data_IF_202437506614
#
_entry.id   IF_202437506614
#
_cell.length_a   1.000
_cell.length_b   1.000
_cell.length_c   1.000
_cell.angle_alpha   90.00
_cell.angle_beta   90.00
_cell.angle_gamma   90.00
#
_symmetry.space_group_name_H-M   'P 1'
#
loop_
_entity.id
_entity.type
_entity.pdbx_description
1 polymer ?
#
# COMPACT_ATOMS: atom_id res chain seq x y z
N UNK A 1 -63.20 -19.26 -12.12
CA UNK A 1 -62.75 -18.45 -11.03
C UNK A 1 -61.46 -18.10 -10.93
N UNK A 2 -61.04 -17.16 -11.24
CA UNK A 2 -59.62 -17.12 -11.00
C UNK A 2 -59.31 -16.99 -9.11
N UNK A 3 -58.24 -17.79 -9.05
CA UNK A 3 -57.58 -18.53 -7.87
C UNK A 3 -57.20 -17.62 -6.89
N UNK A 4 -57.27 -17.22 -5.61
CA UNK A 4 -56.63 -15.95 -4.91
C UNK A 4 -55.01 -15.78 -5.47
N UNK A 5 -54.05 -17.23 -5.62
CA UNK A 5 -53.04 -16.80 -6.12
C UNK A 5 -52.49 -15.89 -7.40
N UNK A 6 -53.40 -16.73 -8.60
CA UNK A 6 -53.25 -16.04 -9.68
C UNK A 6 -53.74 -14.40 -9.61
N UNK A 7 -54.63 -13.83 -8.64
CA UNK A 7 -54.79 -12.66 -8.27
C UNK A 7 -53.55 -11.90 -8.33
N UNK A 8 -52.75 -12.52 -7.31
CA UNK A 8 -51.48 -11.98 -6.54
C UNK A 8 -50.32 -12.02 -7.51
N UNK A 9 -49.96 -13.05 -8.14
CA UNK A 9 -49.14 -13.47 -9.10
C UNK A 9 -49.33 -12.35 -10.36
N UNK A 10 -50.63 -12.15 -10.73
CA UNK A 10 -51.14 -10.77 -11.49
C UNK A 10 -50.40 -9.56 -11.12
N UNK A 11 -50.72 -9.37 -10.21
CA UNK A 11 -50.67 -7.17 -9.38
C UNK A 11 -49.11 -7.71 -9.53
N UNK A 12 -48.50 -9.17 -8.55
CA UNK A 12 -46.61 -9.09 -8.87
C UNK A 12 -46.39 -8.76 -10.50
N UNK A 13 -46.72 -9.15 -10.92
CA UNK A 13 -46.30 -8.93 -13.04
C UNK A 13 -46.36 -7.84 -13.37
N UNK A 14 -47.92 -7.04 -13.22
CA UNK A 14 -48.44 -6.16 -12.94
C UNK A 14 -47.05 -4.45 -12.66
N UNK A 15 -46.93 -4.58 -11.38
CA UNK A 15 -45.71 -4.00 -10.53
C UNK A 15 -44.14 -4.21 -11.03
N UNK A 16 -44.18 -5.56 -11.95
CA UNK A 16 -42.44 -5.58 -12.72
C UNK A 16 -41.85 -5.19 -13.42
N UNK A 17 -43.38 -5.05 -14.43
CA UNK A 17 -43.60 -4.20 -15.81
C UNK A 17 -43.43 -2.66 -15.68
N UNK A 18 -43.73 -1.54 -14.41
CA UNK A 18 -43.38 -0.83 -13.88
C UNK A 18 -42.15 -0.76 -13.90
N UNK A 19 -41.14 -0.37 -14.80
CA UNK A 19 -39.54 -0.35 -14.93
C UNK A 19 -39.21 1.22 -14.26
N UNK A 20 -39.06 1.36 -13.42
CA UNK A 20 -38.33 2.56 -12.90
C UNK A 20 -37.82 2.89 -13.94
N UNK A 21 -37.79 4.19 -14.34
CA UNK A 21 -36.76 4.99 -14.57
C UNK A 21 -35.07 4.40 -14.60
N UNK A 22 -34.70 3.46 -15.63
CA UNK A 22 -33.39 3.79 -15.01
C UNK A 22 -32.89 4.76 -15.10
N UNK A 23 -32.19 5.80 -13.74
CA UNK A 23 -31.70 6.71 -14.28
C UNK A 23 -29.63 5.99 -14.68
N UNK A 24 -29.84 5.91 -15.92
CA UNK A 24 -28.32 5.68 -16.28
C UNK A 24 -28.14 6.79 -16.11
N UNK A 25 -27.42 7.14 -14.52
CA UNK A 25 -25.58 8.08 -15.00
C UNK A 25 -25.05 7.50 -15.83
N UNK A 26 -25.10 8.78 -16.57
CA UNK A 26 -23.82 8.68 -17.37
C UNK A 26 -22.61 8.90 -17.09
N UNK A 27 -21.99 8.46 -16.62
CA UNK A 27 -20.81 8.21 -15.56
C UNK A 27 -19.81 8.62 -16.20
N UNK A 28 -19.74 8.74 -17.57
CA UNK A 28 -19.12 9.32 -18.68
C UNK A 28 -18.79 10.60 -18.79
N UNK A 29 -19.82 11.53 -18.25
CA UNK A 29 -19.92 12.46 -17.96
C UNK A 29 -19.23 13.47 -16.37
N UNK A 30 -19.48 12.32 -15.40
CA UNK A 30 -18.11 13.03 -14.39
C UNK A 30 -16.63 12.63 -14.48
N UNK A 31 -16.22 13.40 -15.13
CA UNK A 31 -15.00 13.59 -14.75
C UNK A 31 -14.38 13.51 -13.32
N UNK A 32 -13.77 12.44 -13.26
CA UNK A 32 -13.31 12.15 -11.67
C UNK A 32 -12.30 13.78 -11.06
N UNK A 33 -13.40 13.85 -9.89
CA UNK A 33 -12.44 15.40 -9.60
C UNK A 33 -11.00 15.02 -9.44
N UNK A 34 -10.77 13.51 -9.28
CA UNK A 34 -9.32 13.18 -8.94
C UNK A 34 -8.38 13.35 -10.36
N UNK A 35 -7.60 14.17 -10.32
CA UNK A 35 -6.64 13.41 -11.43
C UNK A 35 -5.83 12.14 -11.40
N UNK A 36 -5.89 11.00 -12.19
CA UNK A 36 -5.42 9.87 -11.60
C UNK A 36 -3.45 10.47 -12.42
N UNK A 37 -2.67 10.47 -11.27
CA UNK A 37 -1.23 10.47 -12.58
C UNK A 37 -0.95 10.35 -13.72
N UNK A 38 -1.45 10.16 -14.78
CA UNK A 38 -0.73 9.26 -15.77
C UNK A 38 0.45 9.42 -16.11
N UNK A 39 1.26 10.50 -16.02
CA UNK A 39 2.82 10.81 -16.23
C UNK A 39 3.90 10.49 -14.87
N UNK A 40 4.77 9.83 -14.79
CA UNK A 40 5.42 9.18 -13.72
C UNK A 40 5.08 9.14 -12.20
N UNK A 41 4.60 8.08 -12.43
CA UNK A 41 3.60 7.45 -11.17
C UNK A 41 4.90 7.74 -9.20
N UNK A 42 5.95 6.96 -10.37
CA UNK A 42 7.28 6.87 -9.21
C UNK A 42 7.22 8.19 -8.22
N UNK A 43 7.41 9.33 -9.09
CA UNK A 43 7.88 10.82 -9.05
C UNK A 43 6.45 11.37 -8.05
N UNK A 44 5.55 10.84 -8.60
CA UNK A 44 4.48 11.27 -7.74
C UNK A 44 4.27 10.81 -6.30
N UNK A 45 4.41 9.56 -6.23
CA UNK A 45 4.47 8.55 -4.98
C UNK A 45 5.55 9.25 -4.18
N UNK A 46 6.56 9.77 -4.49
CA UNK A 46 7.61 10.41 -3.98
C UNK A 46 6.82 11.93 -3.00
N UNK A 47 6.46 12.58 -4.14
CA UNK A 47 6.17 14.18 -3.62
C UNK A 47 4.73 13.57 -2.59
N UNK A 48 3.47 13.23 -2.54
CA UNK A 48 2.54 12.43 -1.70
C UNK A 48 3.15 12.20 -0.66
N UNK A 49 4.31 11.11 -0.70
CA UNK A 49 4.74 10.80 0.94
C UNK A 49 5.35 11.56 1.59
N UNK A 50 6.36 12.26 0.87
CA UNK A 50 6.99 13.90 1.50
C UNK A 50 6.29 14.50 1.91
N UNK A 51 5.31 15.08 1.54
CA UNK A 51 4.01 15.80 1.99
C UNK A 51 3.72 15.39 3.63
N UNK A 52 3.47 13.81 3.57
CA UNK A 52 3.30 13.40 5.11
C UNK A 52 4.19 13.39 6.16
N UNK A 53 5.75 13.60 5.90
CA UNK A 53 6.55 13.27 6.13
C UNK A 53 7.74 12.53 6.44
N UNK A 54 7.00 11.77 5.26
CA UNK A 54 8.16 10.05 4.79
C UNK A 54 9.36 10.65 4.05
N UNK A 55 10.03 9.88 4.13
CA UNK A 55 11.45 9.99 2.81
C UNK A 55 11.36 8.82 1.48
N UNK A 56 11.09 9.61 0.72
CA UNK A 56 11.28 8.20 -0.66
C UNK A 56 12.59 8.42 -1.41
N UNK A 57 13.13 7.19 -1.05
CA UNK A 57 14.76 7.02 -2.23
C UNK A 57 14.60 6.50 -3.72
N UNK A 58 14.47 6.92 -4.48
CA UNK A 58 14.94 6.05 -5.78
C UNK A 58 15.82 5.45 -6.34
N UNK A 59 16.00 4.01 -6.00
CA UNK A 59 17.28 3.58 -6.47
C UNK A 59 16.72 2.38 -8.08
N UNK A 60 17.76 2.83 -8.72
CA UNK A 60 18.12 2.83 -10.50
C UNK A 60 18.73 1.08 -10.15
N UNK A 61 19.09 0.47 -9.21
CA UNK A 61 19.94 -0.82 -9.34
C UNK A 61 19.97 -0.87 -7.72
N UNK A 62 19.93 -1.91 -7.51
CA UNK A 62 20.92 -2.74 -6.07
C UNK A 62 21.74 -2.05 -5.13
N UNK A 63 22.42 -1.54 -6.12
CA UNK A 63 24.07 -0.67 -5.39
C UNK A 63 23.46 0.39 -4.68
N UNK A 64 23.10 1.39 -5.55
CA UNK A 64 22.24 2.52 -5.29
C UNK A 64 21.21 2.39 -3.81
N UNK A 65 20.42 1.24 -3.79
CA UNK A 65 19.79 0.28 -3.03
C UNK A 65 21.00 0.41 -1.32
N UNK A 66 21.51 -0.08 -1.32
CA UNK A 66 22.33 -0.97 -0.50
C UNK A 66 23.27 0.65 0.10
N UNK A 67 23.97 1.64 -1.15
CA UNK A 67 24.50 3.12 -0.36
C UNK A 67 23.61 3.72 0.20
N UNK A 68 22.32 3.92 -0.35
CA UNK A 68 21.40 4.76 0.03
C UNK A 68 20.73 4.33 1.66
N UNK A 69 21.05 2.89 1.55
CA UNK A 69 20.17 2.10 3.13
C UNK A 69 21.49 2.95 3.94
N UNK A 70 22.55 2.64 3.72
CA UNK A 70 24.00 2.83 4.58
C UNK A 70 23.66 4.43 5.19
N UNK A 71 23.96 5.47 3.81
CA UNK A 71 23.80 6.44 4.57
C UNK A 71 22.39 7.02 5.54
N UNK A 72 21.54 6.16 5.44
CA UNK A 72 19.92 6.69 6.45
C UNK A 72 20.44 6.12 7.39
N UNK A 73 21.11 4.25 7.69
CA UNK A 73 21.39 3.88 8.83
C UNK A 73 21.86 5.17 9.90
N UNK A 74 23.48 5.09 9.23
CA UNK A 74 24.30 6.18 9.71
C UNK A 74 23.99 7.68 10.16
N UNK A 75 23.25 8.26 9.07
CA UNK A 75 22.12 9.81 9.37
C UNK A 75 20.90 9.80 10.36
N UNK A 76 20.91 8.31 10.69
CA UNK A 76 19.85 8.42 11.88
C UNK A 76 20.04 7.48 13.08
N UNK A 77 21.57 7.14 13.01
CA UNK A 77 22.24 6.44 13.89
C UNK A 77 21.52 5.24 14.49
N UNK A 78 21.09 4.59 13.57
CA UNK A 78 20.42 3.26 14.08
C UNK A 78 21.35 1.80 14.31
N UNK A 79 21.20 1.84 15.03
CA UNK A 79 22.21 0.00 15.78
C UNK A 79 21.57 -0.98 15.70
N UNK A 80 19.83 -0.86 16.17
CA UNK A 80 19.20 -2.20 16.16
C UNK A 80 17.92 -2.17 15.24
N UNK A 81 18.22 -2.96 13.98
CA UNK A 81 17.12 -2.94 13.28
C UNK A 81 16.59 -4.32 12.63
N UNK A 82 15.48 -4.53 12.86
CA UNK A 82 14.27 -5.34 12.94
C UNK A 82 14.35 -6.02 11.12
N UNK A 83 14.19 -7.27 10.73
CA UNK A 83 13.83 -7.91 9.04
C UNK A 83 14.03 -9.52 9.50
N UNK A 84 12.79 -9.97 8.84
CA UNK A 84 12.38 -11.12 9.39
C UNK A 84 12.62 -11.49 7.75
N UNK A 85 12.41 -10.88 6.57
CA UNK A 85 12.10 -11.21 4.95
C UNK A 85 13.11 -11.42 4.68
N UNK A 86 13.63 -12.95 3.99
CA UNK A 86 14.95 -13.83 3.82
C UNK A 86 15.85 -12.75 2.42
N UNK A 87 14.18 -12.28 1.57
CA UNK A 87 14.88 -11.55 0.40
C UNK A 87 15.13 -10.07 0.19
N UNK A 88 14.78 -9.49 1.69
CA UNK A 88 15.38 -8.38 1.80
C UNK A 88 16.51 -8.53 2.60
N UNK A 89 16.85 -9.27 3.26
CA UNK A 89 17.98 -9.95 3.86
C UNK A 89 19.15 -9.93 3.18
N UNK A 90 18.64 -11.10 2.36
CA UNK A 90 19.43 -11.22 1.61
C UNK A 90 20.58 -9.95 0.42
N UNK A 91 19.23 -9.07 -0.01
CA UNK A 91 19.65 -7.57 -0.68
C UNK A 91 20.27 -6.73 0.12
N UNK A 92 20.46 -6.81 1.61
CA UNK A 92 20.78 -6.23 2.53
C UNK A 92 22.89 -6.93 2.59
N UNK A 93 22.50 -8.05 2.53
CA UNK A 93 23.81 -8.35 3.27
C UNK A 93 25.25 -7.80 3.21
N UNK A 94 25.46 -7.05 1.71
CA UNK A 94 26.62 -6.48 1.28
C UNK A 94 26.54 -4.99 2.29
N UNK A 95 25.29 -4.80 3.19
CA UNK A 95 25.24 -3.65 3.77
C UNK A 95 26.75 -3.81 4.98
N UNK A 96 26.77 -5.06 5.25
CA UNK A 96 27.38 -5.65 6.86
C UNK A 96 26.26 -5.02 7.85
N UNK A 97 24.98 -4.88 7.82
CA UNK A 97 24.46 -4.30 8.64
C UNK A 97 24.06 -5.32 9.49
N UNK A 98 23.81 -5.53 10.90
CA UNK A 98 23.21 -6.92 11.88
C UNK A 98 21.75 -6.14 11.83
N UNK A 99 21.30 -7.23 11.28
CA UNK A 99 20.16 -7.68 11.49
C UNK A 99 19.41 -8.25 12.47
N UNK A 100 18.38 -7.86 13.49
CA UNK A 100 17.49 -8.96 14.69
C UNK A 100 16.40 -9.24 13.95
N UNK A 101 16.52 -11.02 13.99
CA UNK A 101 15.68 -11.81 13.62
C UNK A 101 14.32 -12.31 14.58
N UNK A 102 14.30 -12.12 15.57
CA UNK A 102 13.86 -12.64 16.70
C UNK A 102 13.82 -11.07 17.87
N UNK A 103 12.59 -10.74 18.35
CA UNK A 103 12.26 -9.74 19.04
C UNK A 103 12.37 -10.03 20.40
N UNK A 104 12.77 -9.79 21.87
CA UNK A 104 13.21 -10.12 22.83
C UNK A 104 12.28 -8.57 23.37
N UNK A 105 12.55 -7.90 22.93
CA UNK A 105 11.78 -6.08 23.88
C UNK A 105 11.76 -5.89 22.38
N UNK A 106 10.63 -5.18 21.95
CA UNK A 106 10.09 -4.30 21.34
C UNK A 106 10.47 -2.41 21.01
N UNK A 107 10.84 -2.23 22.46
CA UNK A 107 10.78 -1.29 22.84
C UNK A 107 12.29 -0.53 22.75
N UNK A 108 13.41 -1.39 22.10
CA UNK A 108 14.59 -1.56 21.99
C UNK A 108 14.66 -1.63 20.50
N UNK A 109 14.02 -1.87 19.44
CA UNK A 109 13.92 -1.72 18.40
C UNK A 109 14.01 -0.50 17.55
N UNK A 110 14.97 0.11 16.82
CA UNK A 110 14.67 1.39 16.01
C UNK A 110 14.08 1.80 15.12
N UNK A 111 14.52 0.52 14.14
CA UNK A 111 14.28 0.65 12.79
C UNK A 111 13.91 -0.43 12.62
N UNK A 112 12.42 -0.89 11.42
CA UNK A 112 11.78 -2.47 11.06
C UNK A 112 11.80 -1.75 9.48
N UNK A 113 12.47 -3.46 9.26
CA UNK A 113 12.79 -3.38 7.28
C UNK A 113 11.56 -4.53 6.92
N UNK A 114 10.79 -3.66 5.92
CA UNK A 114 9.53 -4.57 5.79
C UNK A 114 9.42 -4.88 4.43
N UNK A 115 8.75 -5.38 3.70
CA UNK A 115 8.40 -5.39 2.03
C UNK A 115 7.05 -4.64 2.48
N UNK A 116 6.34 -4.56 0.78
CA UNK A 116 4.76 -4.01 0.86
C UNK A 116 4.52 -4.63 -0.17
N UNK A 117 3.14 -4.48 -0.13
CA UNK A 117 2.02 -5.23 -1.19
C UNK A 117 1.97 -4.26 -2.26
N UNK A 118 2.29 -3.01 -1.45
CA UNK A 118 1.27 -1.85 -3.04
C UNK A 118 1.50 -0.59 -2.56
N UNK A 119 2.27 0.40 -3.38
CA UNK A 119 2.32 1.36 -3.72
C UNK A 119 1.15 2.30 -3.74
N UNK A 120 0.46 3.23 -3.11
CA UNK A 120 -0.63 4.27 -4.28
C UNK A 120 0.14 5.82 -4.18
N UNK A 121 0.26 5.62 -5.31
CA UNK A 121 1.02 7.16 -6.13
C UNK A 121 -0.09 8.15 -5.13
N UNK A 122 -1.35 8.05 -5.98
CA UNK A 122 -2.11 9.23 -5.35
C UNK A 122 -2.42 9.76 -4.19
N UNK A 123 -2.02 9.21 -3.14
CA UNK A 123 -2.01 9.52 -1.61
C UNK A 123 -0.59 8.91 -1.01
N UNK A 124 0.54 8.59 -1.48
CA UNK A 124 1.83 8.11 -1.22
C UNK A 124 1.59 6.93 0.08
N UNK A 125 0.87 6.38 -0.26
CA UNK A 125 0.36 5.31 0.91
C UNK A 125 1.33 4.00 0.48
N UNK A 126 2.04 3.59 1.60
CA UNK A 126 2.26 1.65 1.20
C UNK A 126 0.90 0.81 1.99
N UNK A 127 0.59 -0.26 1.75
CA UNK A 127 -0.27 -0.91 2.18
C UNK A 127 0.64 -2.29 1.87
N UNK A 128 0.64 -2.77 3.52
CA UNK A 128 0.95 -4.04 3.92
C UNK A 128 -0.14 -4.77 4.89
N UNK A 129 -0.15 -6.29 4.03
CA UNK A 129 -0.81 -6.92 4.84
C UNK A 129 -0.58 -7.92 5.79
N UNK A 130 -0.97 -8.58 6.37
CA UNK A 130 -0.01 -9.67 7.28
C UNK A 130 -0.18 -11.05 7.08
N UNK A 131 0.10 -11.09 5.44
CA UNK A 131 0.70 -12.14 5.36
C UNK A 131 1.92 -11.71 4.59
N UNK A 132 3.02 -10.61 4.85
CA UNK A 132 4.28 -10.06 4.72
C UNK A 132 4.66 -10.01 6.11
N UNK A 133 4.08 -9.54 7.15
CA UNK A 133 4.87 -9.31 8.12
C UNK A 133 4.04 -9.91 9.63
N UNK A 134 5.09 -10.20 10.78
CA UNK A 134 4.60 -10.84 12.06
C UNK A 134 3.18 -9.94 12.50
N UNK A 135 2.21 -9.31 11.84
CA UNK A 135 1.19 -8.72 12.39
C UNK A 135 1.70 -7.42 12.35
N UNK A 136 0.60 -6.42 13.32
CA UNK A 136 0.81 -5.02 13.21
C UNK A 136 1.70 -4.30 13.98
N UNK A 137 2.48 -5.71 14.55
CA UNK A 137 3.69 -5.23 15.78
C UNK A 137 4.83 -4.60 14.87
N UNK A 138 5.03 -5.18 14.11
CA UNK A 138 6.67 -4.97 13.24
C UNK A 138 6.27 -3.35 12.47
N UNK A 139 5.16 -2.73 12.50
CA UNK A 139 4.89 -1.63 11.85
C UNK A 139 4.62 -1.04 12.87
N UNK A 140 3.91 -0.81 14.29
CA UNK A 140 3.79 -0.31 15.10
C UNK A 140 4.67 0.27 16.09
N UNK A 141 5.62 -0.41 16.45
CA UNK A 141 5.69 -0.33 17.66
C UNK A 141 7.54 0.44 17.46
N UNK A 142 8.30 0.25 16.32
CA UNK A 142 9.67 0.57 15.67
C UNK A 142 9.25 2.21 15.56
N UNK A 143 9.88 3.39 15.95
CA UNK A 143 10.30 4.72 15.43
C UNK A 143 10.12 4.79 14.07
N UNK A 144 10.83 4.10 13.22
CA UNK A 144 11.44 4.08 12.19
C UNK A 144 10.63 2.59 11.31
N UNK A 145 9.68 3.14 10.27
CA UNK A 145 9.48 2.05 9.12
C UNK A 145 10.09 1.68 8.17
N UNK A 146 11.36 1.63 7.96
CA UNK A 146 11.67 1.29 6.33
C UNK A 146 11.16 0.37 5.08
N UNK A 147 10.80 0.81 3.93
CA UNK A 147 9.72 -0.10 3.36
C UNK A 147 10.94 -0.19 1.93
N UNK A 148 11.03 -1.72 1.54
CA UNK A 148 11.56 -2.08 0.00
C UNK A 148 10.74 -2.30 -0.61
N UNK A 149 10.32 -1.58 -1.69
CA UNK A 149 9.25 -1.79 -2.91
C UNK A 149 9.98 -1.98 -4.09
N UNK A 150 9.44 -2.41 -5.13
CA UNK A 150 9.95 -2.60 -6.24
C UNK A 150 9.19 -1.61 -7.12
N UNK A 151 9.09 -0.92 -7.97
CA UNK A 151 7.88 0.38 -9.04
C UNK A 151 7.02 -0.81 -9.30
N UNK A 152 7.23 -1.84 -10.06
CA UNK A 152 5.89 -2.56 -10.39
C UNK A 152 4.99 -2.77 -9.19
N UNK A 153 4.85 -2.47 -7.95
CA UNK A 153 4.03 -2.57 -6.84
C UNK A 153 3.28 -1.01 -6.78
N UNK A 154 3.71 -0.48 -7.70
CA UNK A 154 3.28 0.79 -7.86
C UNK A 154 1.65 1.11 -8.51
N UNK A 155 0.63 1.47 -7.84
CA UNK A 155 -0.12 2.06 -8.44
C UNK A 155 -1.13 3.35 -8.53
N UNK A 156 -1.57 3.68 -9.73
CA UNK A 156 -2.38 5.20 -9.72
C UNK A 156 -3.23 5.57 -8.66
N UNK A 157 -3.58 4.43 -7.78
CA UNK A 157 -4.72 4.54 -7.17
C UNK A 157 -6.04 4.48 -7.72
N UNK A 158 -7.19 4.09 -6.95
CA UNK A 158 -8.44 2.84 -7.52
C UNK A 158 -9.43 4.44 -8.02
N UNK A 159 -9.99 4.02 -9.57
CA UNK A 159 -11.14 4.91 -9.39
C UNK A 159 -12.24 4.91 -8.73
#
# INVERSE_FOLDING_TARGET
MITSRETILNKLREKKEESLPLFSLDISKYNSPFNTPTNDLTNHFKIELEKIGGKCFICNDSSALIDQFKILIEEKNITEIYCRNTDILEQLEKTKTTFVSEIEDYNKIQATVTPCDFLSARTGSVIVTSTLIQGRVDIVFPPIHIVIANESQLYPGSR
#
